data_IF_581652245909
#
_entry.id   IF_581652245909
#
_cell.length_a   1.000
_cell.length_b   1.000
_cell.length_c   1.000
_cell.angle_alpha   90.00
_cell.angle_beta   90.00
_cell.angle_gamma   90.00
#
_symmetry.space_group_name_H-M   'P 1'
#
loop_
_entity.id
_entity.type
_entity.pdbx_description
1 polymer ?
#
# COMPACT_ATOMS: atom_id res chain seq x y z
N UNK A 1 1.19 2.96 19.41
CA UNK A 1 0.66 4.29 18.30
C UNK A 1 1.92 3.93 16.94
N UNK A 2 3.41 4.30 17.01
CA UNK A 2 3.82 4.19 16.00
C UNK A 2 3.60 2.96 14.83
N UNK A 3 3.32 1.82 15.69
CA UNK A 3 3.16 0.59 14.33
C UNK A 3 1.91 0.89 14.06
N UNK A 4 0.82 1.71 14.85
CA UNK A 4 -0.63 1.66 14.09
C UNK A 4 0.14 2.82 13.17
N UNK A 5 0.25 3.60 13.13
CA UNK A 5 0.53 4.95 11.94
C UNK A 5 1.33 4.70 11.02
N UNK A 6 2.88 3.61 11.17
CA UNK A 6 3.60 3.31 10.20
C UNK A 6 3.35 2.27 9.72
N UNK A 7 2.33 1.21 10.28
CA UNK A 7 2.50 0.06 9.31
C UNK A 7 0.62 -0.09 8.94
N UNK A 8 -0.15 -0.24 10.29
CA UNK A 8 -1.40 -0.88 10.16
C UNK A 8 -2.03 0.52 8.89
N UNK A 9 -2.12 1.88 8.96
CA UNK A 9 -2.94 2.92 8.75
C UNK A 9 -2.07 2.94 7.08
N UNK A 10 -1.00 2.85 6.82
CA UNK A 10 -0.68 2.53 5.53
C UNK A 10 -0.41 1.25 4.73
N UNK A 11 -0.55 0.69 5.15
CA UNK A 11 -1.07 -1.17 4.89
C UNK A 11 -2.75 -0.63 4.16
N UNK A 12 -3.93 -0.30 5.47
CA UNK A 12 -5.03 -0.41 5.23
C UNK A 12 -5.34 1.30 4.24
N UNK A 13 -4.96 1.69 3.86
CA UNK A 13 -4.42 2.78 2.48
C UNK A 13 -4.60 2.03 1.35
N UNK A 14 -3.49 1.41 1.36
CA UNK A 14 -3.12 0.45 0.07
C UNK A 14 -4.15 -0.64 -0.20
N UNK A 15 -4.76 -1.58 0.98
CA UNK A 15 -5.98 -1.75 0.79
C UNK A 15 -7.04 -1.26 -0.15
N UNK A 16 -7.13 -0.01 0.72
CA UNK A 16 -8.58 0.27 0.19
C UNK A 16 -8.24 1.02 -1.51
N UNK A 17 -7.20 1.20 -1.66
CA UNK A 17 -7.20 1.93 -3.28
C UNK A 17 -6.81 0.88 -3.87
N UNK A 18 -6.82 -0.42 -3.60
CA UNK A 18 -6.47 -1.46 -4.55
C UNK A 18 -8.08 -2.23 -4.29
N UNK A 19 -8.43 -2.42 -3.29
CA UNK A 19 -10.40 -2.80 -3.02
C UNK A 19 -11.14 -1.67 -4.14
N UNK A 20 -11.02 0.12 -4.24
CA UNK A 20 -11.46 0.32 -5.40
C UNK A 20 -11.56 0.50 -6.30
N UNK A 21 -10.15 -0.11 -7.17
CA UNK A 21 -9.65 -0.17 -8.35
C UNK A 21 -10.06 -1.37 -9.02
N UNK A 22 -10.28 -2.39 -7.50
CA UNK A 22 -10.49 -3.80 -8.26
C UNK A 22 -12.04 -4.04 -8.73
N UNK A 23 -12.99 -2.94 -7.83
CA UNK A 23 -14.21 -3.22 -7.72
C UNK A 23 -14.63 -2.64 -8.68
N UNK A 24 -14.12 -1.06 -8.59
CA UNK A 24 -14.19 -0.22 -10.04
C UNK A 24 -14.37 -1.07 -11.59
N UNK A 25 -13.05 -1.86 -11.88
CA UNK A 25 -12.92 -2.67 -13.16
C UNK A 25 -13.95 -3.92 -13.00
N UNK A 26 -14.52 -4.47 -11.94
CA UNK A 26 -15.08 -5.85 -12.39
C UNK A 26 -16.25 -5.83 -13.26
N UNK A 27 -16.39 -6.91 -13.98
CA UNK A 27 -17.56 -7.13 -14.89
C UNK A 27 -17.49 -6.95 -16.21
N UNK A 28 -16.20 -6.36 -16.99
CA UNK A 28 -16.11 -6.13 -18.51
C UNK A 28 -15.19 -6.54 -19.30
N UNK A 29 -14.36 -7.71 -18.53
CA UNK A 29 -13.17 -8.52 -18.94
C UNK A 29 -11.92 -8.22 -18.69
N UNK A 30 -11.89 -6.92 -17.77
CA UNK A 30 -10.76 -6.18 -17.61
C UNK A 30 -10.00 -6.88 -16.83
N UNK A 31 -8.75 -7.16 -17.49
CA UNK A 31 -7.34 -7.32 -16.71
C UNK A 31 -6.67 -6.25 -15.62
N UNK A 32 -7.45 -5.04 -15.33
CA UNK A 32 -6.71 -4.13 -14.47
C UNK A 32 -7.10 -4.37 -13.22
N UNK A 33 -8.16 -4.81 -12.55
CA UNK A 33 -9.19 -5.28 -11.54
C UNK A 33 -8.11 -6.48 -10.94
N UNK A 34 -8.07 -7.40 -11.77
CA UNK A 34 -7.08 -8.71 -11.07
C UNK A 34 -5.87 -8.17 -11.06
N UNK A 35 -4.84 -7.26 -11.98
CA UNK A 35 -3.75 -7.09 -12.02
C UNK A 35 -3.91 -6.34 -10.49
N UNK A 36 -4.30 -5.58 -10.53
CA UNK A 36 -4.68 -4.69 -9.22
C UNK A 36 -4.58 -5.45 -7.79
N UNK A 37 -5.35 -6.44 -8.14
CA UNK A 37 -5.47 -7.69 -7.11
C UNK A 37 -4.10 -8.09 -6.21
N UNK A 38 -3.37 -8.80 -7.97
CA UNK A 38 -2.27 -9.45 -7.76
C UNK A 38 -1.14 -8.63 -7.05
N UNK A 39 -0.82 -7.34 -7.52
CA UNK A 39 -0.20 -6.59 -7.31
C UNK A 39 -0.26 -6.23 -5.54
N UNK A 40 -1.51 -6.27 -5.20
CA UNK A 40 -2.09 -5.89 -3.65
C UNK A 40 -1.24 -6.99 -3.15
N UNK A 41 -1.53 -8.37 -3.41
CA UNK A 41 -1.24 -9.49 -2.21
C UNK A 41 0.20 -9.78 -1.94
N UNK A 42 0.95 -9.04 -3.02
CA UNK A 42 2.50 -9.18 -2.53
C UNK A 42 2.65 -8.00 -1.98
N UNK A 43 2.61 -6.83 -2.44
CA UNK A 43 2.94 -5.68 -2.07
C UNK A 43 2.48 -4.79 -1.14
N UNK A 44 1.46 -4.90 -0.51
CA UNK A 44 1.07 -4.57 0.87
C UNK A 44 1.58 -5.52 1.77
N UNK A 45 1.58 -6.54 1.77
CA UNK A 45 2.47 -8.06 3.04
C UNK A 45 3.90 -7.01 3.03
N UNK A 46 4.53 -7.02 1.89
CA UNK A 46 5.67 -6.80 2.18
C UNK A 46 6.17 -4.78 2.22
N UNK A 47 5.43 -4.05 1.87
CA UNK A 47 5.24 -2.52 2.39
C UNK A 47 5.52 -2.63 3.87
N UNK A 48 4.79 -3.36 4.92
CA UNK A 48 3.81 -3.91 5.82
C UNK A 48 4.75 -3.91 6.82
N UNK A 49 5.37 -5.39 6.05
CA UNK A 49 7.13 -5.42 6.81
C UNK A 49 8.22 -4.78 6.57
N UNK A 50 8.36 -3.94 5.86
CA UNK A 50 9.55 -2.94 5.38
C UNK A 50 9.16 -1.47 6.44
N UNK A 51 7.88 -1.36 6.31
CA UNK A 51 7.46 -0.92 7.62
C UNK A 51 7.62 -0.78 8.87
N UNK A 52 7.18 -2.25 9.56
CA UNK A 52 7.67 -2.94 10.60
C UNK A 52 8.89 -2.88 11.14
N UNK A 53 9.60 -3.19 10.21
CA UNK A 53 11.36 -3.30 10.40
C UNK A 53 11.72 -1.96 10.57
N UNK A 54 11.17 -0.78 9.55
CA UNK A 54 11.82 0.63 9.83
C UNK A 54 11.78 1.51 11.20
N UNK A 55 10.34 1.16 11.60
CA UNK A 55 9.69 1.60 13.28
C UNK A 55 10.48 0.42 14.05
N UNK A 56 10.28 -0.72 14.10
CA UNK A 56 11.30 -1.04 14.99
C UNK A 56 12.76 -0.98 15.07
N UNK A 57 13.65 -0.65 13.79
CA UNK A 57 15.44 -0.36 14.20
C UNK A 57 15.05 1.46 14.72
N UNK A 58 14.04 2.10 14.31
CA UNK A 58 14.27 3.36 14.40
C UNK A 58 13.14 4.20 15.65
N UNK A 59 13.52 3.63 17.18
CA UNK A 59 12.22 4.14 18.45
C UNK A 59 12.65 5.48 18.48
N UNK A 60 13.86 6.37 17.52
CA UNK A 60 13.55 7.86 18.07
C UNK A 60 13.25 8.43 17.22
N UNK A 61 12.98 7.98 15.95
CA UNK A 61 12.29 8.96 15.06
C UNK A 61 11.12 9.82 15.35
N UNK A 62 11.26 11.01 14.51
CA UNK A 62 10.14 11.98 14.62
C UNK A 62 8.80 11.41 13.95
N UNK A 63 7.83 11.83 14.73
CA UNK A 63 6.28 11.48 13.90
C UNK A 63 6.43 11.92 12.54
N UNK A 64 6.38 13.28 12.21
CA UNK A 64 6.50 13.14 10.96
C UNK A 64 7.67 12.92 9.64
N UNK A 65 8.59 12.57 10.65
CA UNK A 65 9.45 11.40 9.85
C UNK A 65 8.96 9.91 9.55
N UNK A 66 8.18 9.27 10.67
CA UNK A 66 7.65 7.89 10.13
C UNK A 66 6.59 7.85 9.55
N UNK A 67 5.67 9.18 9.31
CA UNK A 67 4.74 9.36 8.15
C UNK A 67 5.01 9.38 6.90
N UNK A 68 6.45 10.37 6.86
CA UNK A 68 6.49 10.81 5.30
C UNK A 68 7.54 9.65 4.64
N UNK A 69 8.44 8.82 5.70
CA UNK A 69 8.60 7.71 4.88
C UNK A 69 7.64 6.30 4.69
N UNK A 70 6.90 6.39 5.64
CA UNK A 70 5.94 4.55 5.58
C UNK A 70 4.86 5.13 4.57
N UNK A 71 4.50 6.24 4.55
CA UNK A 71 3.31 6.59 3.40
C UNK A 71 3.93 6.66 1.97
N UNK A 72 5.15 6.97 2.16
CA UNK A 72 5.63 7.30 0.51
C UNK A 72 5.63 5.78 -0.08
N UNK A 73 6.69 5.08 0.58
CA UNK A 73 6.29 3.67 0.44
C UNK A 73 5.39 3.32 0.30
N UNK A 74 4.10 3.48 0.80
CA UNK A 74 2.78 2.50 0.90
C UNK A 74 1.88 3.42 -0.67
N UNK A 75 2.88 4.14 -1.13
CA UNK A 75 2.25 5.02 -2.43
C UNK A 75 2.83 4.33 -3.90
N UNK A 76 3.69 3.17 -3.13
CA UNK A 76 3.83 2.35 -4.95
C UNK A 76 3.08 1.72 -5.21
N UNK A 77 2.37 0.97 -3.78
CA UNK A 77 1.16 0.00 -4.73
C UNK A 77 -0.19 1.06 -5.18
N UNK A 78 -0.16 2.14 -4.73
CA UNK A 78 -1.21 3.06 -5.34
C UNK A 78 -0.87 3.04 -7.51
N UNK A 79 0.49 3.51 -7.07
CA UNK A 79 1.15 4.03 -8.24
C UNK A 79 1.08 2.69 -9.33
N UNK A 80 1.68 1.37 -9.17
CA UNK A 80 1.32 0.53 -9.61
C UNK A 80 0.34 -0.25 -9.95
N UNK A 81 -0.91 0.35 -9.19
CA UNK A 81 -1.93 -0.28 -9.36
C UNK A 81 -3.14 0.36 -10.29
N UNK A 82 -2.50 2.25 -10.61
CA UNK A 82 -2.93 2.70 -11.35
C UNK A 82 -2.70 2.87 -12.76
N UNK A 83 -1.26 2.34 -12.42
CA UNK A 83 -0.51 1.79 -13.90
C UNK A 83 -1.32 0.45 -15.01
N UNK A 84 -1.88 -0.48 -14.50
CA UNK A 84 -2.38 -1.59 -14.51
C UNK A 84 -4.34 -0.74 -15.21
N UNK A 85 -4.32 0.01 -15.12
CA UNK A 85 -5.79 0.83 -15.74
C UNK A 85 -5.43 1.05 -17.09
N UNK A 86 -4.12 1.04 -17.17
CA UNK A 86 -3.45 1.40 -19.26
C UNK A 86 -3.14 0.41 -19.62
N UNK A 87 -3.06 -0.59 -19.22
CA UNK A 87 -3.12 -1.97 -19.92
C UNK A 87 -4.22 -3.14 -20.17
#
# INVERSE_FOLDING_TARGET
MRYLIGVVLPALFQVLVVFIIAETNQGNGSWAGLGAFLIGMFAIPATAFINALHVWKNPNVSFIQLIGKCFTLAMIVPVLAIFTLFL
#
